data_IF_837642051909
#
_entry.id   IF_837642051909
#
_cell.length_a   1.000
_cell.length_b   1.000
_cell.length_c   1.000
_cell.angle_alpha   90.00
_cell.angle_beta   90.00
_cell.angle_gamma   90.00
#
_symmetry.space_group_name_H-M   'P 1'
#
loop_
_entity.id
_entity.type
_entity.pdbx_description
1 polymer ?
#
# COMPACT_ATOMS: atom_id res chain seq x y z
N UNK A 1 -36.08 -14.75 8.62
CA UNK A 1 -35.10 -14.15 7.97
C UNK A 1 -33.86 -14.48 8.37
N UNK A 2 -32.77 -15.41 8.79
CA UNK A 2 -31.59 -15.21 8.86
C UNK A 2 -30.27 -14.90 8.71
N UNK A 3 -29.90 -13.95 8.93
CA UNK A 3 -28.71 -13.00 8.99
C UNK A 3 -27.35 -13.95 8.21
N UNK A 4 -27.01 -13.93 7.43
CA UNK A 4 -25.85 -14.42 7.03
C UNK A 4 -24.87 -14.27 7.98
N UNK A 5 -24.12 -15.33 8.24
CA UNK A 5 -22.88 -15.22 9.01
C UNK A 5 -21.87 -14.51 8.22
N UNK A 6 -21.09 -13.44 9.30
CA UNK A 6 -19.87 -12.70 8.70
C UNK A 6 -18.91 -13.40 8.41
N UNK A 7 -18.58 -13.18 6.74
CA UNK A 7 -17.40 -14.05 6.24
C UNK A 7 -16.42 -14.03 7.04
N UNK A 8 -15.85 -15.08 7.62
CA UNK A 8 -15.04 -15.50 8.64
C UNK A 8 -13.91 -15.76 8.00
N UNK A 9 -13.59 -15.49 6.55
CA UNK A 9 -12.07 -15.84 5.85
C UNK A 9 -11.62 -14.59 5.45
N UNK A 10 -11.98 -13.82 5.89
CA UNK A 10 -11.25 -12.23 6.14
C UNK A 10 -10.90 -12.16 7.48
N UNK A 11 -9.33 -12.64 7.29
CA UNK A 11 -8.47 -13.03 8.06
C UNK A 11 -8.16 -11.02 8.72
N UNK A 12 -8.50 -10.79 9.60
CA UNK A 12 -7.93 -9.15 9.75
C UNK A 12 -7.27 -8.49 9.19
N UNK A 13 -6.98 -7.81 8.52
CA UNK A 13 -5.74 -7.17 8.00
C UNK A 13 -4.68 -6.76 8.97
N UNK A 14 -3.46 -7.66 9.02
CA UNK A 14 -2.57 -6.95 10.02
C UNK A 14 -1.93 -5.74 9.49
N UNK A 15 -1.90 -4.27 9.78
CA UNK A 15 -1.08 -3.27 9.64
C UNK A 15 0.51 -3.44 10.14
N UNK A 16 1.10 -4.98 10.54
CA UNK A 16 2.35 -4.85 11.03
C UNK A 16 3.04 -5.33 8.87
N UNK A 17 1.81 -5.92 8.22
CA UNK A 17 2.19 -6.24 6.74
C UNK A 17 3.07 -4.88 6.17
N UNK A 18 2.06 -3.75 6.34
CA UNK A 18 2.59 -2.41 5.68
C UNK A 18 3.96 -1.77 5.91
N UNK A 19 4.73 -2.49 7.45
CA UNK A 19 5.97 -1.78 7.95
C UNK A 19 7.38 -2.17 6.85
N UNK A 20 7.24 -3.43 6.54
CA UNK A 20 8.30 -3.36 5.77
C UNK A 20 8.26 -2.98 4.44
N UNK A 21 7.01 -2.31 4.14
CA UNK A 21 7.16 -1.57 2.50
C UNK A 21 7.47 -0.31 2.90
N UNK A 22 6.66 0.50 4.18
CA UNK A 22 7.21 1.90 4.30
C UNK A 22 8.91 1.51 4.46
N UNK A 23 9.54 0.46 5.04
CA UNK A 23 11.03 0.52 5.04
C UNK A 23 11.72 0.55 3.78
N UNK A 24 11.06 -0.07 2.96
CA UNK A 24 11.49 -0.73 1.42
C UNK A 24 11.49 1.01 0.79
N UNK A 25 10.54 2.01 1.08
CA UNK A 25 10.23 2.90 0.42
C UNK A 25 11.57 3.76 0.82
N UNK A 26 11.29 4.03 2.23
CA UNK A 26 12.48 4.49 2.74
C UNK A 26 14.22 4.64 2.40
N UNK A 27 14.24 3.30 2.07
CA UNK A 27 15.38 2.95 1.41
C UNK A 27 15.39 3.12 0.28
N UNK A 28 14.51 3.10 -1.18
CA UNK A 28 14.53 3.46 -2.17
C UNK A 28 14.63 5.39 -2.48
N UNK A 29 14.33 5.99 -1.44
CA UNK A 29 14.57 7.31 -1.26
C UNK A 29 15.76 7.98 -0.52
N UNK A 30 16.25 6.86 -0.13
CA UNK A 30 17.77 7.27 0.69
C UNK A 30 18.67 6.95 -0.51
N UNK A 31 18.40 6.08 -1.31
CA UNK A 31 19.31 5.56 -2.78
C UNK A 31 18.79 6.79 -3.74
N UNK A 32 18.39 6.98 -3.95
CA UNK A 32 17.43 8.46 -4.78
C UNK A 32 18.82 8.93 -4.81
N UNK A 33 18.50 9.58 -3.32
CA UNK A 33 19.34 10.57 -2.66
C UNK A 33 20.72 10.93 -2.88
N UNK A 34 21.27 9.47 -2.75
CA UNK A 34 22.47 9.31 -2.92
C UNK A 34 23.03 9.39 -4.07
N UNK A 35 22.16 8.56 -5.31
CA UNK A 35 22.11 8.93 -6.75
C UNK A 35 22.65 10.38 -7.30
N UNK A 36 21.16 10.96 -6.91
CA UNK A 36 20.94 12.55 -7.02
C UNK A 36 22.56 13.57 -6.64
N UNK A 37 23.12 13.47 -5.60
CA UNK A 37 24.55 13.49 -4.85
C UNK A 37 25.25 13.32 -5.93
N UNK A 38 25.59 11.98 -6.11
CA UNK A 38 26.65 11.58 -6.68
C UNK A 38 27.00 11.48 -8.19
N UNK A 39 26.00 11.67 -8.86
CA UNK A 39 25.85 11.92 -9.99
C UNK A 39 25.04 13.04 -10.92
N UNK A 40 24.27 13.84 -9.89
CA UNK A 40 23.51 15.12 -10.67
C UNK A 40 22.44 14.48 -10.88
N UNK A 41 21.83 13.19 -11.34
CA UNK A 41 20.46 13.10 -11.41
C UNK A 41 19.85 12.31 -10.52
N UNK A 42 18.93 11.62 -10.39
CA UNK A 42 17.95 10.58 -9.96
C UNK A 42 18.20 9.17 -10.88
N UNK A 43 18.19 7.96 -10.68
CA UNK A 43 18.19 6.79 -11.62
C UNK A 43 16.77 6.88 -11.98
N UNK A 44 16.44 6.61 -13.10
CA UNK A 44 15.47 6.33 -13.85
C UNK A 44 14.91 5.12 -14.01
N UNK A 45 15.96 4.12 -13.55
CA UNK A 45 15.22 2.60 -13.72
C UNK A 45 14.64 2.55 -12.58
N UNK A 46 14.80 2.92 -11.30
CA UNK A 46 13.74 3.10 -10.18
C UNK A 46 12.77 3.90 -10.16
N UNK A 47 12.35 4.98 -11.22
CA UNK A 47 11.25 5.78 -10.75
C UNK A 47 10.03 4.88 -11.08
N UNK A 48 9.42 3.64 -11.75
CA UNK A 48 8.63 3.20 -11.47
C UNK A 48 8.46 2.45 -9.86
N UNK A 49 9.52 1.55 -9.90
CA UNK A 49 9.42 1.44 -8.70
C UNK A 49 8.87 2.09 -7.30
N UNK A 50 9.83 3.24 -7.53
CA UNK A 50 9.28 4.75 -6.65
C UNK A 50 7.85 5.30 -6.51
N UNK A 51 7.53 5.29 -7.79
CA UNK A 51 5.85 5.92 -7.74
C UNK A 51 5.47 4.74 -7.30
N UNK A 52 5.61 3.23 -7.66
CA UNK A 52 4.40 2.67 -7.13
C UNK A 52 4.39 2.62 -5.19
N UNK A 53 5.65 2.78 -4.95
CA UNK A 53 5.58 2.53 -3.35
C UNK A 53 4.81 4.14 -2.60
N UNK A 54 5.06 5.10 -3.72
CA UNK A 54 4.08 6.15 -2.88
C UNK A 54 2.90 5.79 -3.81
N UNK A 55 2.33 5.36 -4.53
CA UNK A 55 0.76 5.03 -4.66
C UNK A 55 0.23 3.49 -2.96
N UNK A 56 1.78 2.99 -2.98
CA UNK A 56 0.94 2.12 -1.77
C UNK A 56 0.72 2.71 -0.53
N UNK A 57 2.04 3.65 -0.45
CA UNK A 57 1.67 4.49 1.11
C UNK A 57 0.37 5.55 0.94
N UNK A 58 -0.08 6.03 0.31
CA UNK A 58 -0.81 6.64 0.00
C UNK A 58 -2.15 5.85 -0.35
N UNK A 59 -2.50 4.58 -0.56
CA UNK A 59 -3.61 3.63 -0.15
C UNK A 59 -3.81 3.12 1.31
N UNK A 60 -2.63 3.43 1.60
CA UNK A 60 -2.68 2.66 3.13
C UNK A 60 -2.94 3.76 3.74
N UNK A 61 -2.67 4.83 3.45
CA UNK A 61 -3.16 6.24 4.46
C UNK A 61 -4.52 6.61 4.52
N UNK A 62 -4.85 6.69 2.71
CA UNK A 62 -6.71 6.71 2.54
C UNK A 62 -6.92 5.20 3.79
N UNK A 63 -6.79 4.73 3.62
CA UNK A 63 -7.55 3.30 4.20
C UNK A 63 -7.76 3.30 5.70
N UNK A 64 -5.94 3.59 6.24
CA UNK A 64 -6.03 3.89 7.63
C UNK A 64 -7.01 4.77 8.06
N UNK A 65 -7.14 6.09 7.26
CA UNK A 65 -8.44 7.39 7.85
C UNK A 65 -9.70 7.10 7.53
N UNK A 66 -10.11 6.03 6.09
CA UNK A 66 -11.54 5.37 6.16
C UNK A 66 -11.74 4.66 7.40
N UNK A 67 -10.49 3.60 7.81
CA UNK A 67 -10.88 2.95 9.31
C UNK A 67 -11.45 4.16 10.31
N UNK A 68 -10.37 5.00 10.72
CA UNK A 68 -9.98 6.04 11.91
C UNK A 68 -11.99 6.56 11.35
N UNK A 69 -12.07 7.08 10.72
CA UNK A 69 -13.65 8.27 10.29
C UNK A 69 -14.94 6.82 10.35
N UNK A 70 -14.50 5.62 10.05
CA UNK A 70 -15.78 4.28 10.88
C UNK A 70 -15.43 4.39 12.15
N UNK A 71 -15.10 4.66 12.88
CA UNK A 71 -14.81 5.03 14.23
C UNK A 71 -16.00 5.88 14.96
N UNK A 72 -15.53 7.13 13.97
CA UNK A 72 -16.46 7.77 14.23
C UNK A 72 -18.27 8.39 15.57
N UNK A 73 -17.79 8.79 16.51
CA UNK A 73 -19.33 8.37 17.29
C UNK A 73 -20.30 8.92 16.48
N UNK A 74 -21.97 8.72 16.67
CA UNK A 74 -22.84 8.89 15.64
C UNK A 74 -23.18 9.21 14.59
N UNK A 75 -22.23 8.53 13.74
CA UNK A 75 -22.28 8.33 12.29
C UNK A 75 -23.30 7.70 11.64
N UNK A 76 -24.05 7.66 10.58
CA UNK A 76 -25.13 6.96 9.83
C UNK A 76 -24.91 5.80 9.57
N UNK A 77 -25.44 4.76 9.29
CA UNK A 77 -25.19 3.02 9.37
C UNK A 77 -24.67 3.38 7.48
N UNK A 78 -24.95 3.65 6.62
CA UNK A 78 -25.40 3.99 5.58
C UNK A 78 -23.64 4.36 5.26
N UNK A 79 -22.96 5.80 5.88
CA UNK A 79 -22.05 6.32 5.81
C UNK A 79 -20.73 5.23 6.34
N UNK A 80 -20.92 4.69 7.25
CA UNK A 80 -20.47 3.25 7.86
C UNK A 80 -19.84 2.78 6.63
N UNK A 81 -21.29 2.26 6.44
CA UNK A 81 -20.99 1.26 5.06
C UNK A 81 -19.94 1.67 4.29
N UNK A 82 -20.47 2.61 3.74
CA UNK A 82 -19.21 3.22 2.42
C UNK A 82 -18.14 3.32 3.27
N UNK A 83 -17.62 4.11 4.19
CA UNK A 83 -16.69 3.47 4.47
C UNK A 83 -15.38 2.63 4.75
N UNK A 84 -16.56 1.77 5.37
CA UNK A 84 -15.90 0.18 4.84
C UNK A 84 -15.72 -0.26 3.77
N UNK A 85 -16.38 0.09 2.69
CA UNK A 85 -16.68 -0.19 1.08
C UNK A 85 -15.06 0.36 0.86
N UNK A 86 -15.01 1.89 0.73
CA UNK A 86 -13.59 2.66 0.47
C UNK A 86 -12.37 1.66 1.32
N UNK A 87 -12.56 1.51 2.38
CA UNK A 87 -11.33 0.95 3.20
C UNK A 87 -11.01 -0.33 2.42
N UNK A 88 -12.47 -1.10 2.49
CA UNK A 88 -11.58 -2.24 1.42
C UNK A 88 -11.14 -2.39 0.44
N UNK A 89 -11.58 -0.92 -0.63
CA UNK A 89 -10.75 -0.42 -2.15
C UNK A 89 -9.42 -0.19 -1.96
N UNK A 90 -9.17 0.60 -1.09
CA UNK A 90 -8.25 1.03 -0.49
C UNK A 90 -7.11 0.39 -0.13
N UNK A 91 -7.35 -1.13 0.71
CA UNK A 91 -6.69 -2.32 0.74
C UNK A 91 -6.10 -3.49 -0.44
N UNK A 92 -7.09 -3.40 -1.96
CA UNK A 92 -6.52 -4.34 -3.00
C UNK A 92 -6.00 -3.35 -3.67
N UNK A 93 -6.29 -1.90 -3.81
CA UNK A 93 -4.89 -0.43 -4.55
C UNK A 93 -2.89 -0.45 -3.56
N UNK A 94 -3.49 -1.69 -2.01
CA UNK A 94 -2.13 -1.80 -1.75
C UNK A 94 -1.62 -2.55 -2.26
N UNK A 95 -2.32 -3.93 -2.61
CA UNK A 95 -2.08 -4.67 -2.94
C UNK A 95 -1.50 -4.73 -4.44
N UNK A 96 -1.94 -4.09 -5.63
CA UNK A 96 -1.78 -3.42 -6.96
C UNK A 96 -0.65 -3.09 -6.74
N UNK A 97 -0.64 -1.96 -5.96
CA UNK A 97 0.74 -1.00 -6.00
C UNK A 97 1.97 -2.18 -5.55
N UNK A 98 1.74 -3.29 -4.68
CA UNK A 98 2.82 -4.09 -4.50
C UNK A 98 3.06 -5.15 -5.75
N UNK A 99 2.35 -5.24 -6.78
CA UNK A 99 2.38 -6.30 -7.82
C UNK A 99 2.90 -5.31 -8.41
N UNK A 100 2.75 -3.90 -8.81
CA UNK A 100 3.05 -2.73 -10.40
C UNK A 100 4.63 -2.81 -8.95
N UNK A 101 4.73 -2.87 -8.00
CA UNK A 101 6.14 -2.38 -7.51
C UNK A 101 7.25 -3.60 -7.76
N UNK A 102 7.15 -4.76 -7.85
CA UNK A 102 7.40 -6.45 -8.10
C UNK A 102 7.75 -6.22 -9.79
N UNK A 103 6.91 -5.61 -10.44
CA UNK A 103 7.09 -6.04 -11.54
C UNK A 103 8.09 -4.81 -12.47
N UNK A 104 8.00 -3.68 -11.38
CA UNK A 104 9.07 -2.76 -11.63
C UNK A 104 10.39 -2.40 -11.29
N UNK A 105 10.63 -3.66 -10.19
CA UNK A 105 11.70 -3.77 -9.57
C UNK A 105 12.89 -4.41 -10.65
N UNK A 106 13.84 -3.82 -11.00
CA UNK A 106 14.80 -3.85 -12.16
C UNK A 106 15.75 -4.93 -11.51
N UNK A 107 15.67 -4.93 -10.41
CA UNK A 107 16.84 -6.72 -9.43
C UNK A 107 15.73 -8.04 -9.42
N UNK A 108 14.55 -7.72 -9.64
CA UNK A 108 13.30 -9.56 -9.82
C UNK A 108 14.10 -10.04 -10.75
N UNK A 109 14.41 -10.07 -11.83
CA UNK A 109 14.95 -10.92 -12.92
C UNK A 109 16.14 -11.08 -12.24
N UNK A 110 17.32 -10.55 -11.59
CA UNK A 110 18.59 -11.13 -11.28
C UNK A 110 18.02 -12.18 -9.88
N UNK A 111 16.96 -11.99 -9.45
CA UNK A 111 16.76 -13.01 -8.21
C UNK A 111 15.97 -14.51 -8.57
N UNK A 112 15.84 -14.90 -9.66
CA UNK A 112 15.06 -15.51 -10.27
C UNK A 112 15.80 -16.54 -11.70
N UNK A 113 17.16 -16.15 -11.26
CA UNK A 113 18.53 -16.54 -11.87
C UNK A 113 18.95 -17.64 -11.02
N UNK A 114 18.96 -19.30 -11.62
CA UNK A 114 19.16 -20.74 -10.62
C UNK A 114 20.77 -20.47 -10.07
#
# INVERSE_FOLDING_TARGET
MAALPPDASAEPYNEAQDAPWHQTRLLLRLHRYAHEVVLGAADPVLTGAGHALDLHRDAAEAAAAAAAAARTPRIAPATAYALGVLHADQRHEVEAARAVFRETWPYAAAMTAP
#
